data_IF_110124633719
#
_entry.id   IF_110124633719
#
_cell.length_a   1.000
_cell.length_b   1.000
_cell.length_c   1.000
_cell.angle_alpha   90.00
_cell.angle_beta   90.00
_cell.angle_gamma   90.00
#
_symmetry.space_group_name_H-M   'P 1'
#
loop_
_entity.id
_entity.type
_entity.pdbx_description
1 polymer ?
#
# COMPACT_ATOMS: atom_id res chain seq x y z
N UNK A 1 -9.45 -3.19 19.98
CA UNK A 1 -11.09 -2.78 20.53
C UNK A 1 -10.73 -1.17 19.07
N UNK A 2 -11.68 -2.05 18.40
CA UNK A 2 -11.84 -1.51 16.81
C UNK A 2 -12.91 -2.31 15.98
N UNK A 3 -12.60 -3.31 15.67
CA UNK A 3 -13.30 -4.20 15.29
C UNK A 3 -14.72 -5.04 15.26
N UNK A 4 -15.09 -4.85 17.26
CA UNK A 4 -16.43 -4.78 17.30
C UNK A 4 -17.19 -3.80 17.36
N UNK A 5 -16.81 -2.58 17.21
CA UNK A 5 -17.33 -1.44 17.00
C UNK A 5 -18.04 -1.27 15.15
N UNK A 6 -17.20 -1.68 14.82
CA UNK A 6 -17.54 -1.48 13.02
C UNK A 6 -18.65 -3.18 12.75
N UNK A 7 -18.65 -4.19 13.76
CA UNK A 7 -18.70 -5.33 13.78
C UNK A 7 -20.81 -4.89 13.42
N UNK A 8 -21.11 -3.99 14.40
CA UNK A 8 -21.95 -3.87 15.06
C UNK A 8 -22.98 -2.85 14.15
N UNK A 9 -22.54 -1.98 13.18
CA UNK A 9 -22.93 -1.53 12.24
C UNK A 9 -23.34 -1.65 10.94
N UNK A 10 -22.15 -2.56 10.51
CA UNK A 10 -21.91 -3.66 9.68
C UNK A 10 -22.18 -4.86 9.47
N UNK A 11 -23.29 -5.26 9.02
CA UNK A 11 -23.05 -7.24 9.45
C UNK A 11 -22.22 -7.46 7.96
N UNK A 12 -22.05 -7.10 6.69
CA UNK A 12 -21.13 -7.59 5.71
C UNK A 12 -19.70 -7.56 6.45
N UNK A 13 -19.39 -6.58 6.89
CA UNK A 13 -17.90 -6.39 7.95
C UNK A 13 -17.63 -7.83 8.80
N UNK A 14 -18.96 -8.06 9.40
CA UNK A 14 -18.70 -9.71 10.49
C UNK A 14 -18.58 -10.84 9.44
N UNK A 15 -19.22 -10.50 8.46
CA UNK A 15 -19.42 -11.97 7.34
C UNK A 15 -18.56 -11.64 6.25
N UNK A 16 -17.84 -10.68 6.26
CA UNK A 16 -16.71 -10.92 5.23
C UNK A 16 -17.01 -11.57 3.75
N UNK A 17 -18.04 -11.82 3.35
CA UNK A 17 -18.72 -12.43 2.52
C UNK A 17 -18.72 -12.23 1.06
N UNK A 18 -18.34 -10.91 0.83
CA UNK A 18 -17.95 -10.22 -0.06
C UNK A 18 -16.59 -9.03 -0.20
N UNK A 19 -16.04 -8.87 -2.04
CA UNK A 19 -14.86 -7.97 -1.62
C UNK A 19 -15.28 -6.58 -0.76
N UNK A 20 -16.16 -6.13 -0.69
CA UNK A 20 -16.93 -4.52 -1.05
C UNK A 20 -17.15 -5.06 0.54
N UNK A 21 -17.11 -5.84 1.77
CA UNK A 21 -17.29 -5.34 2.73
C UNK A 21 -15.59 -5.36 3.65
N UNK A 22 -14.91 -6.24 2.64
CA UNK A 22 -13.55 -5.91 3.37
C UNK A 22 -12.77 -4.83 2.88
N UNK A 23 -12.91 -4.22 1.90
CA UNK A 23 -12.07 -2.71 0.79
C UNK A 23 -12.55 -2.10 2.16
N UNK A 24 -14.28 -1.75 3.17
CA UNK A 24 -14.75 -1.15 3.75
C UNK A 24 -14.11 -1.21 4.77
N UNK A 25 -14.33 -1.97 5.68
CA UNK A 25 -13.60 -2.39 6.84
C UNK A 25 -11.87 -1.88 6.66
N UNK A 26 -11.03 -2.18 5.53
CA UNK A 26 -9.46 -1.47 6.15
C UNK A 26 -9.61 -0.27 5.27
N UNK A 27 -10.73 -0.14 4.42
CA UNK A 27 -10.83 1.85 4.24
C UNK A 27 -10.93 2.19 5.98
N UNK A 28 -11.86 2.08 6.28
CA UNK A 28 -12.21 2.59 7.72
C UNK A 28 -11.03 2.25 8.69
N UNK A 29 -10.36 1.08 8.89
CA UNK A 29 -8.88 1.37 9.89
C UNK A 29 -7.99 2.30 9.13
N UNK A 30 -7.87 2.55 7.99
CA UNK A 30 -6.82 3.66 7.55
C UNK A 30 -7.17 4.68 8.15
N UNK A 31 -8.50 5.16 7.88
CA UNK A 31 -9.17 6.56 8.62
C UNK A 31 -8.96 6.58 10.02
N UNK A 32 -9.48 5.46 10.37
CA UNK A 32 -9.42 5.81 12.07
C UNK A 32 -8.36 5.12 13.10
N UNK A 33 -7.37 4.47 12.59
CA UNK A 33 -6.62 3.59 13.23
C UNK A 33 -5.47 4.73 13.88
N UNK A 34 -5.20 4.18 15.41
CA UNK A 34 -4.61 5.16 16.13
C UNK A 34 -3.05 5.12 15.89
N UNK A 35 -3.08 3.25 15.08
CA UNK A 35 -1.46 3.04 14.75
C UNK A 35 -1.51 3.38 13.17
N UNK A 36 -1.41 4.24 12.30
CA UNK A 36 -1.62 4.72 10.84
C UNK A 36 -0.03 3.92 10.48
N UNK A 37 0.86 3.97 11.03
CA UNK A 37 2.04 2.68 10.45
C UNK A 37 1.84 1.71 9.97
N UNK A 38 0.91 1.07 10.80
CA UNK A 38 0.77 -0.33 11.10
C UNK A 38 -0.42 -0.72 9.86
N UNK A 39 -1.33 0.61 9.54
CA UNK A 39 -1.90 -0.16 8.05
C UNK A 39 -1.25 0.54 6.99
N UNK A 40 0.22 1.51 6.80
CA UNK A 40 0.22 1.89 5.88
C UNK A 40 1.54 0.55 5.55
N UNK A 41 1.86 -0.07 6.37
CA UNK A 41 2.88 -1.40 6.26
C UNK A 41 1.60 -2.50 6.04
N UNK A 42 0.90 -2.93 6.59
CA UNK A 42 -0.39 -3.64 6.07
C UNK A 42 -0.67 -3.16 3.93
N UNK A 43 -0.55 -2.01 3.77
CA UNK A 43 -0.27 -1.40 2.40
C UNK A 43 0.59 -1.98 1.84
N UNK A 44 1.71 -1.35 1.64
CA UNK A 44 2.96 -1.78 1.72
C UNK A 44 2.88 -3.03 1.31
N UNK A 45 2.80 -4.17 2.37
CA UNK A 45 3.06 -5.09 1.97
C UNK A 45 2.32 -5.85 1.14
N UNK A 46 0.84 -5.52 0.65
CA UNK A 46 0.23 -5.97 0.20
C UNK A 46 0.20 -4.98 -1.54
N UNK A 47 1.01 -4.31 -1.93
CA UNK A 47 1.68 -3.60 -3.38
C UNK A 47 2.35 -4.89 -3.26
N UNK A 48 3.20 -5.49 -2.29
CA UNK A 48 4.62 -5.94 -2.69
C UNK A 48 4.30 -7.85 -2.78
N UNK A 49 3.76 -8.41 -1.66
CA UNK A 49 3.65 -9.48 -1.49
C UNK A 49 1.91 -9.78 -2.28
N UNK A 50 1.59 -9.89 -3.22
CA UNK A 50 0.38 -9.91 -3.78
C UNK A 50 -0.73 -10.86 -3.73
N UNK A 51 -1.85 -11.04 -3.26
CA UNK A 51 -2.89 -11.86 -3.75
C UNK A 51 -3.96 -11.04 -4.26
N UNK A 52 -4.75 -11.57 -5.28
CA UNK A 52 -5.51 -10.87 -5.96
C UNK A 52 -6.96 -11.47 -5.52
N UNK A 53 -8.33 -10.74 -5.64
CA UNK A 53 -9.10 -11.48 -5.21
C UNK A 53 -10.02 -12.06 -6.22
N UNK A 54 -10.20 -11.24 -7.50
CA UNK A 54 -10.37 -12.38 -8.58
C UNK A 54 -9.47 -13.61 -8.91
N UNK A 55 -8.83 -14.25 -8.69
CA UNK A 55 -8.40 -15.40 -8.20
C UNK A 55 -8.85 -16.22 -7.01
N UNK A 56 -8.75 -15.65 -5.69
CA UNK A 56 -8.66 -16.12 -4.66
C UNK A 56 -10.46 -16.67 -4.12
N UNK A 57 -11.35 -15.55 -4.82
CA UNK A 57 -12.47 -15.90 -4.45
C UNK A 57 -13.31 -16.17 -3.36
N UNK A 58 -12.33 -15.81 -2.05
CA UNK A 58 -12.66 -16.33 -1.00
C UNK A 58 -12.33 -15.06 -0.07
N UNK A 59 -12.74 -13.99 0.19
CA UNK A 59 -12.21 -12.46 0.71
C UNK A 59 -11.91 -13.02 2.32
N UNK A 60 -12.31 -13.91 2.96
CA UNK A 60 -11.64 -14.34 4.14
C UNK A 60 -10.20 -14.46 4.43
N UNK A 61 -9.35 -15.50 3.29
CA UNK A 61 -8.29 -16.00 3.05
C UNK A 61 -7.58 -14.26 3.52
N UNK A 62 -7.80 -13.16 2.45
CA UNK A 62 -6.94 -12.05 2.02
C UNK A 62 -6.98 -11.31 3.38
N UNK A 63 -8.37 -11.28 4.13
CA UNK A 63 -8.19 -10.67 5.63
C UNK A 63 -7.21 -11.63 6.65
N UNK A 64 -7.26 -12.58 6.47
CA UNK A 64 -5.83 -13.34 7.25
C UNK A 64 -4.61 -12.89 7.22
N UNK A 65 -4.25 -12.69 5.40
CA UNK A 65 -3.26 -12.23 5.20
C UNK A 65 -3.18 -10.69 5.41
N UNK A 66 -3.81 -10.14 5.38
CA UNK A 66 -3.78 -8.61 5.76
C UNK A 66 -3.61 -8.66 7.40
N UNK A 67 -4.39 -9.85 8.15
CA UNK A 67 -3.78 -9.14 9.15
C UNK A 67 -2.53 -10.06 10.04
N UNK A 68 -1.74 -10.86 9.20
CA UNK A 68 -0.61 -11.21 8.99
C UNK A 68 0.33 -10.12 9.29
N UNK A 69 0.04 -9.15 7.78
CA UNK A 69 1.26 -8.19 7.61
C UNK A 69 1.07 -7.41 8.67
N UNK A 70 -0.47 -6.91 9.68
CA UNK A 70 -0.09 -6.16 11.06
C UNK A 70 0.44 -6.70 12.21
N UNK A 71 0.35 -8.20 11.94
CA UNK A 71 1.17 -8.93 13.09
C UNK A 71 2.48 -8.65 13.20
N UNK A 72 2.90 -9.19 11.49
CA UNK A 72 4.66 -9.80 11.46
C UNK A 72 5.21 -8.86 10.05
N UNK A 73 4.46 -8.16 9.71
CA UNK A 73 5.34 -7.05 8.41
C UNK A 73 6.12 -6.08 9.42
N UNK A 74 6.18 -6.01 10.43
CA UNK A 74 6.98 -4.94 11.02
C UNK A 74 8.69 -5.98 11.46
N UNK A 75 7.95 -7.20 11.91
CA UNK A 75 9.16 -8.01 12.09
C UNK A 75 9.93 -7.99 11.77
N UNK A 76 10.66 -9.80 11.88
CA UNK A 76 11.99 -10.08 10.91
C UNK A 76 10.97 -10.44 9.18
N UNK A 77 11.91 -9.65 8.16
CA UNK A 77 11.50 -10.34 6.72
C UNK A 77 11.46 -11.89 6.33
N UNK A 78 12.07 -12.76 7.27
CA UNK A 78 12.35 -14.32 7.36
C UNK A 78 10.92 -14.55 7.98
N UNK A 79 10.23 -14.11 9.16
CA UNK A 79 8.96 -14.23 9.81
C UNK A 79 7.90 -14.35 8.90
N UNK A 80 7.79 -13.12 8.37
CA UNK A 80 6.94 -12.83 7.15
C UNK A 80 7.16 -13.35 5.93
N UNK A 81 8.07 -13.95 5.21
CA UNK A 81 8.27 -14.58 4.06
C UNK A 81 7.75 -16.46 4.41
N UNK A 82 7.89 -16.59 5.72
CA UNK A 82 7.50 -18.18 6.13
C UNK A 82 6.16 -18.10 6.27
N UNK A 83 5.46 -16.73 6.92
CA UNK A 83 4.33 -16.47 6.99
C UNK A 83 3.26 -16.77 5.81
N UNK A 84 4.00 -15.99 5.15
CA UNK A 84 3.05 -15.68 3.41
C UNK A 84 3.17 -16.98 2.77
N UNK A 85 4.39 -17.89 2.87
CA UNK A 85 4.13 -18.71 2.33
C UNK A 85 3.63 -20.29 2.98
N UNK A 86 2.96 -19.91 3.68
CA UNK A 86 1.97 -21.24 4.47
C UNK A 86 0.56 -20.52 4.49
N UNK A 87 0.36 -19.01 4.02
CA UNK A 87 -0.81 -18.50 3.70
C UNK A 87 -1.71 -18.74 3.01
N UNK A 88 -2.83 -19.52 3.13
CA UNK A 88 -4.18 -20.41 2.26
C UNK A 88 -3.93 -19.23 0.84
N UNK A 89 -4.67 -18.12 1.22
CA UNK A 89 -4.73 -17.45 -0.17
C UNK A 89 -3.37 -17.07 -1.24
N UNK A 90 -2.30 -16.89 -0.59
CA UNK A 90 -1.22 -17.32 -1.30
C UNK A 90 -0.31 -18.44 -1.74
N UNK A 91 -0.90 -19.54 -1.30
CA UNK A 91 -0.73 -21.03 -1.72
C UNK A 91 -1.82 -21.15 -2.74
N UNK A 92 -2.84 -20.50 -2.62
CA UNK A 92 -3.91 -20.33 -3.85
C UNK A 92 -3.66 -20.14 -4.71
N UNK A 93 -3.37 -18.38 -4.92
CA UNK A 93 -2.83 -17.66 -5.63
C UNK A 93 -1.78 -17.77 -6.88
N UNK A 94 -1.11 -18.57 -6.29
CA UNK A 94 0.31 -19.38 -6.86
C UNK A 94 0.35 -20.56 -7.19
N UNK A 95 -0.87 -21.24 -7.13
CA UNK A 95 -1.00 -22.79 -7.62
C UNK A 95 -0.33 -23.67 -6.84
N UNK A 96 0.67 -23.34 -5.64
CA UNK A 96 1.20 -24.18 -5.08
C UNK A 96 0.39 -25.63 -4.56
N UNK A 97 -0.85 -25.50 -4.07
CA UNK A 97 -1.66 -26.61 -3.92
C UNK A 97 -1.68 -27.15 -4.98
N UNK A 98 -1.23 -27.16 -6.44
CA UNK A 98 -0.74 -28.00 -7.64
C UNK A 98 0.27 -28.57 -8.02
N UNK A 99 1.02 -28.35 -6.71
CA UNK A 99 2.91 -28.38 -6.73
C UNK A 99 2.95 -29.61 -6.49
N UNK A 100 3.21 -30.87 -7.35
CA UNK A 100 3.32 -32.12 -6.55
C UNK A 100 4.83 -32.71 -6.87
N UNK A 101 5.15 -33.35 -5.67
CA UNK A 101 6.64 -34.39 -6.34
C UNK A 101 6.74 -34.80 -7.30
N UNK A 102 5.43 -35.48 -8.89
CA UNK A 102 5.79 -35.98 -10.04
C UNK A 102 5.32 -35.14 -11.15
N UNK A 103 4.70 -33.56 -10.85
CA UNK A 103 4.66 -33.12 -11.19
C UNK A 103 4.97 -30.84 -10.60
N UNK A 104 5.71 -30.59 -10.74
CA UNK A 104 5.84 -29.50 -9.78
C UNK A 104 5.10 -28.32 -10.49
N UNK A 105 5.01 -27.78 -10.15
CA UNK A 105 4.28 -26.21 -10.74
C UNK A 105 5.30 -25.36 -10.18
N UNK A 106 5.91 -24.44 -11.38
CA UNK A 106 6.76 -23.67 -10.91
C UNK A 106 6.83 -21.98 -10.56
N UNK A 107 5.43 -21.63 -10.50
CA UNK A 107 4.95 -20.36 -10.49
C UNK A 107 5.24 -19.71 -9.20
N UNK A 108 4.75 -20.81 -8.17
CA UNK A 108 5.36 -20.05 -6.50
C UNK A 108 6.62 -19.61 -6.22
N UNK A 109 7.63 -20.88 -7.09
CA UNK A 109 8.80 -21.23 -7.28
C UNK A 109 9.34 -19.94 -7.98
N UNK A 110 8.86 -19.34 -8.94
CA UNK A 110 9.70 -18.20 -9.91
C UNK A 110 8.85 -16.80 -9.08
N UNK A 111 7.53 -16.89 -8.64
CA UNK A 111 7.51 -15.69 -8.15
C UNK A 111 7.79 -15.38 -6.62
N UNK A 112 8.23 -15.83 -6.22
CA UNK A 112 9.03 -15.95 -4.30
C UNK A 112 10.31 -15.34 -4.59
N UNK A 113 11.15 -16.38 -5.74
CA UNK A 113 12.32 -15.22 -6.30
C UNK A 113 12.16 -14.33 -6.92
N UNK A 114 11.59 -13.78 -8.06
CA UNK A 114 11.36 -12.86 -8.92
C UNK A 114 10.62 -11.40 -7.83
N UNK A 115 9.45 -11.83 -7.58
CA UNK A 115 8.60 -10.67 -7.83
C UNK A 115 8.59 -10.17 -5.92
N UNK A 116 8.90 -11.55 -4.93
CA UNK A 116 8.77 -11.33 -3.73
C UNK A 116 9.92 -11.51 -2.92
N UNK A 117 10.94 -11.61 -3.40
CA UNK A 117 12.34 -11.55 -2.38
C UNK A 117 13.53 -11.53 -2.81
N UNK A 118 13.85 -11.20 -4.45
CA UNK A 118 15.02 -11.65 -5.05
C UNK A 118 15.17 -10.37 -5.57
N UNK A 119 13.69 -9.94 -7.19
CA UNK A 119 13.91 -9.06 -7.84
C UNK A 119 15.02 -10.46 -9.07
N UNK A 120 14.87 -9.73 -10.40
CA UNK A 120 15.13 -10.37 -11.97
C UNK A 120 16.78 -10.35 -11.88
N UNK A 121 17.27 -9.55 -10.75
CA UNK A 121 18.81 -9.15 -11.25
C UNK A 121 18.92 -7.69 -10.21
N UNK A 122 20.40 -7.45 -10.58
CA UNK A 122 20.84 -6.15 -9.53
C UNK A 122 22.20 -6.06 -10.38
N UNK A 123 22.52 -4.55 -10.52
CA UNK A 123 23.95 -4.35 -11.23
C UNK A 123 24.12 -4.88 -12.45
N UNK A 124 23.43 -5.23 -13.14
CA UNK A 124 24.17 -6.09 -14.58
C UNK A 124 23.75 -7.31 -14.36
N UNK A 125 23.60 -7.72 -13.38
CA UNK A 125 23.52 -9.63 -13.45
C UNK A 125 22.42 -10.23 -12.99
N UNK A 126 21.76 -11.34 -13.06
CA UNK A 126 20.88 -12.07 -12.88
C UNK A 126 20.95 -12.71 -11.21
N UNK A 127 19.41 -12.23 -10.40
CA UNK A 127 19.96 -12.77 -8.82
C UNK A 127 19.74 -14.49 -8.83
N UNK A 128 19.48 -14.78 -9.96
CA UNK A 128 18.64 -16.26 -9.77
C UNK A 128 18.72 -17.13 -10.99
N UNK A 129 19.24 -18.51 -11.29
CA UNK A 129 19.06 -19.28 -12.63
C UNK A 129 17.71 -19.88 -12.62
N UNK A 130 16.82 -20.71 -13.71
CA UNK A 130 16.38 -20.96 -14.34
C UNK A 130 16.29 -22.46 -13.33
N UNK A 131 17.02 -23.00 -12.81
CA UNK A 131 16.99 -24.26 -12.52
C UNK A 131 17.00 -24.00 -10.71
N UNK A 132 17.08 -22.65 -10.01
CA UNK A 132 16.86 -22.39 -8.90
C UNK A 132 15.28 -22.33 -8.92
N UNK A 133 14.78 -21.81 -9.96
CA UNK A 133 13.40 -21.75 -9.78
C UNK A 133 12.28 -23.05 -9.38
N UNK A 134 13.19 -23.63 -10.36
CA UNK A 134 12.57 -25.74 -10.36
C UNK A 134 12.84 -26.06 -8.83
N UNK A 135 14.15 -25.83 -8.46
CA UNK A 135 14.72 -26.43 -7.23
C UNK A 135 13.53 -25.73 -6.23
N UNK A 136 13.07 -24.65 -6.16
CA UNK A 136 12.81 -24.11 -5.02
C UNK A 136 10.90 -24.56 -5.43
N UNK A 137 10.34 -24.72 -6.65
CA UNK A 137 9.11 -25.15 -6.86
C UNK A 137 9.22 -26.62 -6.38
N UNK A 138 10.23 -27.72 -6.46
CA UNK A 138 10.66 -29.39 -5.68
C UNK A 138 10.35 -28.84 -4.53
N UNK A 139 10.84 -28.42 -3.66
CA UNK A 139 11.11 -27.90 -2.06
C UNK A 139 9.57 -27.36 -2.12
N UNK A 140 8.99 -26.71 -2.39
CA UNK A 140 7.64 -26.39 -1.92
C UNK A 140 6.65 -27.86 -2.30
N UNK A 141 7.03 -28.54 -3.15
CA UNK A 141 5.67 -29.82 -3.08
C UNK A 141 5.06 -30.55 -1.85
N UNK A 142 4.00 -30.58 -1.85
CA UNK A 142 3.27 -31.13 -0.48
C UNK A 142 2.65 -30.47 -0.11
N UNK A 143 3.13 -28.42 -0.15
CA UNK A 143 2.81 -27.51 0.61
C UNK A 143 1.19 -27.19 0.06
N UNK A 144 0.29 -27.25 0.74
CA UNK A 144 -1.32 -27.48 0.38
C UNK A 144 -1.66 -26.36 1.20
N UNK A 145 -3.54 -26.61 0.84
CA UNK A 145 -4.57 -25.72 1.68
C UNK A 145 -5.67 -27.22 2.11
N UNK A 146 -6.33 -26.96 3.22
CA UNK A 146 -7.25 -27.96 3.52
C UNK A 146 -8.22 -27.85 2.52
N UNK A 147 -9.20 -29.09 2.12
CA UNK A 147 -10.68 -28.72 0.95
C UNK A 147 -11.19 -28.64 1.99
N UNK A 148 -11.49 -27.44 0.75
CA UNK A 148 -13.00 -26.37 1.30
C UNK A 148 -14.36 -27.35 1.73
N UNK A 149 -15.09 -27.91 2.69
CA UNK A 149 -16.17 -28.42 2.71
C UNK A 149 -17.15 -27.89 1.84
N UNK A 150 -18.26 -28.46 1.23
CA UNK A 150 -19.07 -27.82 0.77
C UNK A 150 -19.79 -26.88 0.92
N UNK A 151 -19.96 -25.52 0.18
CA UNK A 151 -19.97 -24.22 0.39
C UNK A 151 -21.81 -24.11 1.30
N UNK A 152 -22.46 -25.27 0.38
CA UNK A 152 -23.85 -25.09 0.81
C UNK A 152 -24.06 -26.43 1.73
N UNK A 153 -24.92 -26.51 2.60
CA UNK A 153 -25.93 -25.04 3.35
C UNK A 153 -24.93 -24.21 3.84
N UNK A 154 -23.59 -24.21 4.63
CA UNK A 154 -23.32 -23.12 5.65
C UNK A 154 -22.06 -22.46 5.12
N UNK A 155 -21.90 -22.50 3.93
CA UNK A 155 -21.20 -21.26 3.80
C UNK A 155 -19.81 -21.85 3.30
N UNK A 156 -18.87 -20.91 2.98
CA UNK A 156 -17.74 -21.26 2.25
C UNK A 156 -16.95 -20.70 4.19
N UNK A 157 -15.91 -22.14 3.93
CA UNK A 157 -15.03 -22.90 4.91
C UNK A 157 -13.64 -22.18 5.25
N UNK A 158 -13.13 -21.74 6.33
CA UNK A 158 -11.69 -21.25 6.27
C UNK A 158 -10.53 -22.53 5.76
N UNK A 159 -9.84 -22.44 4.74
CA UNK A 159 -8.91 -22.93 4.46
C UNK A 159 -7.41 -22.74 5.24
N UNK A 160 -7.16 -23.70 5.74
CA UNK A 160 -5.76 -23.60 6.72
C UNK A 160 -4.86 -24.30 5.53
N UNK A 161 -3.58 -23.93 6.38
CA UNK A 161 -2.34 -24.85 5.48
C UNK A 161 -2.36 -26.05 5.88
N UNK A 162 -1.65 -26.92 4.83
CA UNK A 162 -1.37 -28.47 5.67
C UNK A 162 -0.01 -28.56 4.42
N UNK A 163 1.09 -29.40 5.23
CA UNK A 163 1.93 -29.78 4.47
C UNK A 163 1.28 -31.50 4.47
N UNK A 164 0.93 -31.75 3.13
CA UNK A 164 1.42 -33.62 3.02
C UNK A 164 2.58 -34.35 2.53
N UNK A 165 3.54 -34.96 3.68
CA UNK A 165 4.46 -35.35 3.34
C UNK A 165 5.06 -36.48 2.06
N UNK A 166 3.65 -37.29 1.95
CA UNK A 166 3.17 -37.94 0.67
C UNK A 166 3.59 -37.68 -0.43
N UNK A 167 3.57 -36.07 -0.90
CA UNK A 167 3.24 -35.81 -1.95
C UNK A 167 4.78 -34.62 -2.24
N UNK A 168 5.66 -34.23 -1.20
CA UNK A 168 7.05 -33.77 -1.08
C UNK A 168 7.76 -34.46 -1.68
N UNK A 169 8.67 -34.32 -3.10
CA UNK A 169 9.68 -34.52 -3.16
C UNK A 169 10.88 -33.98 -2.16
N UNK A 170 11.74 -35.00 -1.32
CA UNK A 170 12.52 -35.07 -0.37
C UNK A 170 14.08 -35.27 -0.63
N UNK A 171 14.04 -35.17 -2.13
CA UNK A 171 15.64 -35.67 -2.60
C UNK A 171 16.51 -34.58 -2.46
N UNK A 172 17.75 -34.72 -2.85
CA UNK A 172 18.71 -33.50 -2.75
C UNK A 172 17.83 -32.41 -4.02
N UNK A 173 18.51 -31.26 -3.14
CA UNK A 173 18.01 -29.90 -3.86
C UNK A 173 19.39 -29.25 -4.28
N UNK A 174 19.69 -28.26 -5.08
CA UNK A 174 20.75 -27.67 -5.11
C UNK A 174 20.45 -26.05 -5.77
N UNK A 175 20.15 -25.12 -4.50
CA UNK A 175 19.56 -24.27 -4.57
C UNK A 175 20.16 -22.97 -4.07
N UNK A 176 20.62 -22.32 -4.75
CA UNK A 176 21.23 -20.52 -4.58
C UNK A 176 22.88 -21.13 -4.03
N UNK A 177 23.26 -22.28 -4.86
CA UNK A 177 24.72 -22.67 -4.30
C UNK A 177 24.71 -23.43 -2.90
N UNK A 178 23.86 -23.85 -2.19
CA UNK A 178 23.73 -24.78 -0.99
C UNK A 178 22.95 -25.54 -1.50
N UNK A 179 23.22 -26.99 -1.21
CA UNK A 179 22.91 -28.38 -1.46
C UNK A 179 22.20 -29.42 0.03
N UNK A 180 21.08 -29.65 0.15
CA UNK A 180 20.35 -30.77 0.64
C UNK A 180 19.18 -31.20 0.36
N UNK A 181 18.52 -31.76 1.11
CA UNK A 181 16.91 -32.36 1.44
C UNK A 181 16.12 -31.27 1.51
N UNK A 182 16.10 -29.92 1.04
CA UNK A 182 15.41 -28.64 1.09
C UNK A 182 13.76 -28.95 1.53
N UNK A 183 13.51 -28.62 2.05
CA UNK A 183 11.85 -28.41 2.13
C UNK A 183 11.94 -26.48 2.14
N UNK A 184 10.30 -26.63 1.78
CA UNK A 184 10.06 -25.03 1.67
C UNK A 184 10.25 -23.67 2.85
N UNK A 185 10.71 -24.39 4.04
CA UNK A 185 11.08 -23.37 5.03
C UNK A 185 12.94 -23.27 5.00
N UNK A 186 13.52 -24.01 4.56
CA UNK A 186 14.97 -24.14 4.08
C UNK A 186 15.03 -22.97 3.32
N UNK A 187 14.17 -23.31 1.69
CA UNK A 187 14.38 -22.08 0.66
C UNK A 187 14.31 -20.78 1.29
N UNK A 188 13.13 -20.76 2.39
CA UNK A 188 13.00 -18.70 2.76
C UNK A 188 14.18 -19.01 3.63
N UNK A 189 15.21 -19.72 3.87
CA UNK A 189 16.08 -19.87 5.09
C UNK A 189 17.14 -19.11 3.99
N UNK A 190 17.26 -19.76 2.90
CA UNK A 190 17.97 -19.54 1.58
C UNK A 190 18.12 -18.26 1.65
N UNK A 191 17.48 -17.83 1.04
CA UNK A 191 16.84 -16.56 0.45
C UNK A 191 17.14 -15.13 1.26
N UNK A 192 16.23 -15.39 2.67
CA UNK A 192 16.55 -13.93 3.60
C UNK A 192 17.75 -13.77 3.64
N UNK A 193 18.93 -15.03 3.27
CA UNK A 193 20.40 -14.36 3.36
C UNK A 193 21.55 -13.67 1.79
N UNK A 194 20.75 -14.11 0.92
CA UNK A 194 21.10 -13.26 -0.13
C UNK A 194 21.09 -11.66 -0.16
N UNK A 195 22.08 -10.81 -0.61
CA UNK A 195 21.88 -9.47 -0.72
C UNK A 195 21.47 -8.95 -1.55
N UNK A 196 20.52 -9.75 -2.38
CA UNK A 196 19.46 -9.65 -3.55
C UNK A 196 18.56 -9.42 -2.81
N UNK A 197 18.14 -9.87 -1.67
CA UNK A 197 16.66 -9.93 -1.15
C UNK A 197 16.96 -8.39 -0.11
N UNK A 198 18.10 -8.20 0.77
CA UNK A 198 18.51 -6.80 1.08
C UNK A 198 18.03 -5.48 0.06
N UNK A 199 18.44 -5.46 -1.27
CA UNK A 199 18.38 -4.79 -2.32
C UNK A 199 16.77 -4.98 -2.29
N UNK A 200 16.14 -5.88 -2.68
CA UNK A 200 14.80 -5.92 -3.23
C UNK A 200 13.87 -5.21 -1.94
N UNK A 201 14.02 -5.78 -0.56
CA UNK A 201 13.16 -4.73 0.54
C UNK A 201 13.74 -3.58 0.76
N UNK A 202 15.27 -2.84 0.84
CA UNK A 202 15.71 -1.20 0.45
C UNK A 202 14.78 -0.68 -0.47
N UNK A 203 14.82 -1.45 -1.88
CA UNK A 203 13.93 -0.82 -3.00
C UNK A 203 12.61 0.12 -3.00
N UNK A 204 12.04 -1.33 -2.49
CA UNK A 204 10.54 -0.89 -2.24
C UNK A 204 10.10 -0.06 -1.14
N UNK A 205 10.87 -0.48 0.52
CA UNK A 205 11.05 0.81 1.50
C UNK A 205 11.02 2.45 0.33
N UNK A 206 12.20 1.99 -0.12
CA UNK A 206 12.46 3.31 -0.57
C UNK A 206 11.67 4.34 -1.70
N UNK A 207 10.94 2.97 -2.58
CA UNK A 207 9.74 3.33 -3.36
C UNK A 207 8.23 3.73 -2.86
N UNK A 208 8.17 3.65 -1.34
CA UNK A 208 7.07 3.18 -1.27
C UNK A 208 6.87 4.83 -0.37
N UNK A 209 7.49 4.91 0.55
CA UNK A 209 8.39 5.88 1.78
C UNK A 209 8.76 7.38 1.07
N UNK A 210 10.22 7.35 0.11
CA UNK A 210 10.90 8.41 -0.11
C UNK A 210 10.30 9.14 -2.04
N UNK A 211 10.88 8.09 -2.83
CA UNK A 211 10.53 8.59 -3.87
C UNK A 211 10.08 7.86 -4.95
N UNK A 212 9.51 7.75 -5.71
CA UNK A 212 9.21 6.66 -6.69
C UNK A 212 10.45 5.90 -8.15
N UNK A 213 10.17 4.89 -7.96
CA UNK A 213 11.14 4.04 -8.73
C UNK A 213 10.81 3.30 -9.48
N UNK A 214 11.61 2.45 -10.32
CA UNK A 214 11.21 1.40 -11.75
C UNK A 214 10.82 0.20 -11.11
N UNK A 215 9.89 0.21 -11.98
CA UNK A 215 9.53 -1.78 -11.63
C UNK A 215 10.36 -2.53 -11.43
N UNK A 216 10.17 -3.95 -10.32
CA UNK A 216 11.08 -4.70 -10.67
C UNK A 216 11.65 -5.30 -11.52
N UNK A 217 11.01 -5.67 -12.63
CA UNK A 217 11.68 -6.14 -14.00
C UNK A 217 12.95 -5.36 -14.45
N UNK A 218 13.10 -3.72 -14.17
CA UNK A 218 13.87 -2.48 -15.09
C UNK A 218 15.00 -3.07 -14.05
N UNK A 219 15.38 -3.81 -12.68
CA UNK A 219 16.19 -3.42 -11.49
C UNK A 219 17.77 -4.13 -12.09
N UNK A 220 17.88 -5.19 -12.72
CA UNK A 220 18.87 -5.48 -13.42
C UNK A 220 19.69 -4.45 -14.17
N UNK A 221 18.97 -3.79 -15.00
CA UNK A 221 19.72 -2.95 -15.96
C UNK A 221 19.41 -1.38 -15.60
N UNK A 222 18.65 -1.47 -14.43
CA UNK A 222 18.53 0.17 -14.18
C UNK A 222 18.62 0.12 -12.65
N UNK A 223 19.83 0.50 -12.04
CA UNK A 223 20.32 1.13 -10.75
C UNK A 223 19.01 2.06 -9.85
N UNK A 224 19.17 2.14 -8.75
CA UNK A 224 18.39 2.46 -7.43
C UNK A 224 18.56 4.17 -8.10
N UNK A 225 17.01 4.96 -7.76
CA UNK A 225 17.76 6.15 -7.86
C UNK A 225 18.71 6.76 -6.83
N UNK A 226 18.83 6.68 -5.55
CA UNK A 226 19.72 6.77 -4.34
C UNK A 226 20.13 5.42 -4.04
N UNK A 227 21.30 5.17 -4.68
CA UNK A 227 21.97 4.24 -4.06
C UNK A 227 22.67 4.06 -2.90
N UNK A 228 23.06 5.05 -2.27
CA UNK A 228 23.34 5.43 -1.03
C UNK A 228 22.41 5.42 0.19
N UNK A 229 20.80 5.92 -0.16
CA UNK A 229 20.25 5.50 0.75
C UNK A 229 19.84 3.82 0.91
N UNK A 230 19.80 3.22 -0.23
CA UNK A 230 19.83 1.76 -0.44
C UNK A 230 20.74 0.80 0.41
N UNK A 231 21.99 1.11 0.07
CA UNK A 231 22.99 0.81 0.76
C UNK A 231 22.72 1.11 2.34
N UNK A 232 22.35 1.82 2.80
CA UNK A 232 22.00 1.75 4.05
C UNK A 232 21.59 0.97 4.67
N UNK A 233 19.81 1.27 3.69
CA UNK A 233 19.12 0.03 4.22
C UNK A 233 19.36 -1.77 4.64
N UNK A 234 20.64 -1.67 3.21
CA UNK A 234 21.14 -3.03 3.00
C UNK A 234 21.33 -3.03 3.90
N UNK A 235 22.74 -2.65 4.64
CA UNK A 235 22.93 -2.90 5.95
C UNK A 235 22.62 -2.63 7.09
N UNK A 236 21.22 -2.08 7.35
CA UNK A 236 20.46 -2.36 8.21
C UNK A 236 19.76 -3.81 8.14
N UNK A 237 19.31 -4.02 7.00
CA UNK A 237 18.92 -4.98 6.66
C UNK A 237 19.11 -6.23 7.66
N UNK A 238 20.84 -6.55 7.25
CA UNK A 238 21.47 -7.67 7.61
C UNK A 238 22.21 -6.95 9.31
N UNK A 239 22.00 -5.98 9.40
CA UNK A 239 22.66 -5.78 10.75
C UNK A 239 21.55 -5.83 12.20
N UNK A 240 20.28 -6.09 11.60
CA UNK A 240 19.35 -5.78 12.67
C UNK A 240 18.67 -7.57 12.66
N UNK A 241 19.08 -7.91 11.89
CA UNK A 241 18.37 -9.87 11.66
C UNK A 241 17.37 -10.11 10.81
N UNK A 242 17.38 -8.91 9.64
CA UNK A 242 16.31 -8.95 8.62
C UNK A 242 14.86 -7.82 9.17
N UNK A 243 15.06 -6.68 10.08
CA UNK A 243 14.30 -6.62 10.95
C UNK A 243 13.71 -5.50 10.15
N UNK A 244 12.40 -5.63 10.21
CA UNK A 244 11.74 -4.29 8.62
C UNK A 244 11.81 -2.93 10.03
N UNK A 245 11.37 -2.94 11.20
CA UNK A 245 11.10 -1.65 12.15
C UNK A 245 12.29 -1.14 12.39
N UNK A 246 13.86 -1.92 12.23
CA UNK A 246 14.64 -1.43 12.30
C UNK A 246 15.17 -0.98 10.83
N UNK A 247 14.90 -1.16 9.86
CA UNK A 247 15.18 -0.32 8.78
C UNK A 247 13.66 0.82 8.72
N UNK A 248 12.73 0.77 8.67
CA UNK A 248 12.13 1.98 8.67
C UNK A 248 12.43 3.43 9.71
N UNK A 249 13.45 2.88 11.00
CA UNK A 249 13.82 3.64 11.96
C UNK A 249 15.32 4.35 11.09
N UNK A 250 15.82 3.67 10.51
CA UNK A 250 16.89 4.22 9.56
C UNK A 250 16.58 5.22 8.45
N UNK A 251 15.62 4.61 7.80
CA UNK A 251 14.65 5.22 6.62
C UNK A 251 14.00 6.64 7.08
N UNK A 252 13.08 6.79 8.54
CA UNK A 252 12.61 7.83 8.83
C UNK A 252 13.26 8.62 9.44
N UNK A 253 14.63 8.58 9.61
CA UNK A 253 16.08 9.57 10.55
C UNK A 253 16.69 10.14 9.66
N UNK A 254 16.81 9.26 8.20
CA UNK A 254 17.84 9.53 7.64
C UNK A 254 17.42 10.86 7.12
N UNK A 255 18.72 12.05 6.51
CA UNK A 255 18.33 13.07 5.69
C UNK A 255 17.80 12.95 4.17
N UNK A 256 17.65 11.87 3.61
CA UNK A 256 17.23 11.78 2.32
C UNK A 256 16.19 11.52 2.66
N UNK A 257 14.83 10.90 3.72
CA UNK A 257 13.68 10.69 3.93
C UNK A 257 13.12 12.18 3.88
N UNK A 258 13.82 13.12 5.34
CA UNK A 258 13.53 14.47 5.21
C UNK A 258 13.52 15.22 3.68
N UNK A 259 14.47 14.89 3.22
CA UNK A 259 14.81 16.28 1.82
C UNK A 259 13.43 15.48 1.04
N UNK A 260 13.10 14.42 1.19
CA UNK A 260 12.35 14.16 -0.13
C UNK A 260 10.56 14.62 -0.30
N UNK A 261 10.52 15.57 0.57
CA UNK A 261 8.96 16.79 0.71
C UNK A 261 8.57 16.60 -0.95
N UNK A 262 7.66 16.16 -1.02
CA UNK A 262 6.61 16.19 -2.48
C UNK A 262 7.63 15.26 -3.88
N UNK A 263 8.30 14.38 -3.11
CA UNK A 263 8.79 13.67 -4.13
C UNK A 263 8.46 12.11 -4.96
N UNK A 264 7.22 11.94 -4.20
CA UNK A 264 6.22 10.92 -4.33
C UNK A 264 5.07 10.58 -4.62
N UNK A 265 4.45 10.50 -5.70
CA UNK A 265 2.69 10.80 -6.10
C UNK A 265 2.10 9.71 -5.24
N UNK A 266 1.39 10.23 -4.10
CA UNK A 266 0.44 9.57 -3.41
C UNK A 266 -0.11 8.41 -3.98
N UNK A 267 -0.64 7.61 -3.96
CA UNK A 267 -1.22 6.11 -4.00
C UNK A 267 -2.89 6.55 -4.18
N UNK A 268 -3.75 6.06 -5.06
CA UNK A 268 -4.75 6.10 -4.93
C UNK A 268 -5.78 6.44 -3.31
N UNK A 269 -5.29 5.18 -2.73
CA UNK A 269 -5.68 4.66 -1.08
C UNK A 269 -5.00 5.98 0.01
N UNK A 270 -4.15 6.53 -0.48
CA UNK A 270 -3.58 7.23 0.03
C UNK A 270 -4.21 8.51 0.19
N UNK A 271 -4.36 8.96 -1.41
CA UNK A 271 -5.21 10.43 -1.81
C UNK A 271 -6.89 10.41 -1.28
N UNK A 272 -6.89 9.38 -1.25
CA UNK A 272 -8.61 9.07 -0.52
C UNK A 272 -8.35 8.84 0.82
N UNK A 273 -7.75 8.05 1.68
CA UNK A 273 -7.69 8.22 3.04
C UNK A 273 -7.09 9.55 3.73
N UNK A 274 -6.13 9.69 2.87
CA UNK A 274 -5.69 11.13 3.40
C UNK A 274 -6.46 12.32 3.24
N UNK A 275 -7.46 12.55 2.41
CA UNK A 275 -8.34 13.89 2.62
C UNK A 275 -9.63 13.40 3.06
N UNK A 276 -10.32 12.14 3.28
CA UNK A 276 -11.18 12.17 4.49
C UNK A 276 -10.55 12.13 5.76
N UNK A 277 -9.31 12.13 6.14
CA UNK A 277 -8.16 12.17 7.47
C UNK A 277 -8.49 14.13 7.54
N UNK A 278 -8.38 14.92 6.73
CA UNK A 278 -8.20 15.78 6.56
C UNK A 278 -9.53 16.45 6.61
N UNK A 279 -10.74 16.47 6.20
CA UNK A 279 -12.06 16.83 5.94
C UNK A 279 -12.44 16.58 7.88
N UNK A 280 -12.13 15.48 8.23
CA UNK A 280 -12.70 14.79 9.46
C UNK A 280 -13.99 14.03 9.34
N UNK A 281 -13.90 13.11 7.88
CA UNK A 281 -15.17 12.42 7.85
C UNK A 281 -15.33 11.07 8.00
N UNK A 282 -16.09 9.96 8.20
CA UNK A 282 -16.05 8.64 8.25
C UNK A 282 -15.23 8.24 9.79
N UNK A 283 -14.72 9.65 10.84
CA UNK A 283 -14.51 9.27 12.28
C UNK A 283 -15.54 8.25 13.13
N UNK A 284 -16.89 7.94 11.94
CA UNK A 284 -17.69 6.52 12.66
C UNK A 284 -18.53 6.06 11.88
N UNK A 285 -18.73 4.57 11.84
CA UNK A 285 -19.15 4.12 10.63
C UNK A 285 -20.63 4.01 10.39
N UNK A 286 -20.91 4.74 8.72
CA UNK A 286 -21.75 5.18 8.29
C UNK A 286 -21.85 4.58 7.01
N UNK A 287 -23.39 5.05 6.49
CA UNK A 287 -23.96 4.47 4.54
C UNK A 287 -23.00 5.46 3.95
N UNK A 288 -22.05 4.86 2.40
CA UNK A 288 -21.36 5.83 1.87
C UNK A 288 -19.82 5.43 1.90
N UNK A 289 -19.53 4.48 2.69
CA UNK A 289 -18.18 4.25 3.12
C UNK A 289 -17.98 3.50 1.37
N UNK A 290 -18.92 2.71 0.77
CA UNK A 290 -18.46 2.26 -0.20
C UNK A 290 -18.19 2.87 -1.36
N UNK A 291 -18.56 3.72 -1.23
CA UNK A 291 -18.59 5.14 -2.41
C UNK A 291 -17.12 5.70 -2.43
N UNK A 292 -16.51 5.76 -1.29
CA UNK A 292 -14.92 5.93 -1.11
C UNK A 292 -14.52 4.89 -1.60
N UNK A 293 -14.32 3.73 -1.27
CA UNK A 293 -13.63 3.05 -1.80
C UNK A 293 -13.56 2.35 -3.21
N UNK A 294 -14.82 2.81 -3.86
CA UNK A 294 -15.07 2.71 -5.64
C UNK A 294 -14.38 3.63 -5.99
N UNK A 295 -13.90 4.84 -5.03
CA UNK A 295 -12.95 6.19 -5.88
C UNK A 295 -11.79 5.77 -5.22
N UNK A 296 -10.93 4.96 -4.94
CA UNK A 296 -9.87 4.24 -4.98
C UNK A 296 -9.97 3.71 -5.92
N UNK A 297 -10.52 2.78 -6.30
CA UNK A 297 -10.65 1.79 -7.70
C UNK A 297 -10.63 2.67 -8.74
N UNK A 298 -11.42 3.45 -8.92
CA UNK A 298 -11.96 4.18 -10.19
C UNK A 298 -10.42 4.98 -10.60
N UNK A 299 -9.58 5.04 -9.34
CA UNK A 299 -8.26 5.79 -9.63
C UNK A 299 -7.25 5.46 -9.71
N UNK A 300 -7.57 3.89 -9.81
CA UNK A 300 -7.04 2.49 -10.32
C UNK A 300 -6.19 1.40 -9.33
N UNK A 301 -6.34 1.71 -8.38
CA UNK A 301 -6.49 0.72 -6.99
C UNK A 301 -7.20 0.32 -6.34
N UNK A 302 -7.78 -1.07 -7.05
CA UNK A 302 -8.47 -1.98 -6.49
C UNK A 302 -8.15 -2.64 -5.62
N UNK A 303 -8.15 -2.20 -4.08
CA UNK A 303 -7.86 -2.72 -2.98
C UNK A 303 -7.66 -4.22 -2.91
N UNK A 304 -7.29 -5.16 -2.49
CA UNK A 304 -7.54 -6.61 -2.45
C UNK A 304 -7.41 -7.44 -3.96
N UNK A 305 -7.30 -7.06 -5.07
CA UNK A 305 -7.35 -7.19 -6.23
C UNK A 305 -6.54 -6.03 -7.62
N UNK A 306 -5.50 -6.22 -7.03
CA UNK A 306 -4.54 -5.98 -7.83
C UNK A 306 -4.56 -6.53 -9.35
N UNK A 307 -3.93 -5.75 -10.28
CA UNK A 307 -4.22 -6.22 -11.93
C UNK A 307 -3.44 -7.30 -12.23
N UNK A 308 -2.36 -7.56 -11.91
CA UNK A 308 -1.80 -8.79 -12.02
C UNK A 308 -0.73 -8.67 -10.85
N UNK A 309 0.44 -10.02 -10.76
CA UNK A 309 1.27 -10.24 -9.44
C UNK A 309 2.44 -9.51 -9.37
N UNK A 310 2.40 -8.53 -10.37
CA UNK A 310 3.49 -7.62 -10.38
C UNK A 310 2.93 -6.27 -9.07
N UNK A 311 1.73 -6.48 -9.16
CA UNK A 311 0.63 -5.46 -8.03
C UNK A 311 0.64 -4.14 -8.69
N UNK A 312 0.28 -3.11 -8.15
CA UNK A 312 0.29 -1.89 -9.10
C UNK A 312 1.74 -0.78 -9.12
N UNK A 313 1.78 -0.76 -10.16
CA UNK A 313 2.24 0.61 -10.50
C UNK A 313 1.98 1.49 -9.61
N UNK A 314 3.50 2.20 -9.61
CA UNK A 314 3.40 3.65 -8.60
C UNK A 314 4.17 4.73 -9.75
N UNK A 315 4.08 6.09 -9.22
CA UNK A 315 4.19 7.35 -9.21
C UNK A 315 3.59 8.23 -10.82
N UNK A 316 3.93 8.46 -11.15
CA UNK A 316 3.07 8.99 -12.42
C UNK A 316 2.27 8.41 -13.13
N UNK A 317 2.38 7.06 -13.23
CA UNK A 317 1.22 5.85 -13.82
C UNK A 317 0.23 5.78 -13.19
N UNK A 318 -0.10 6.62 -11.43
CA UNK A 318 -1.20 6.86 -10.96
C UNK A 318 -2.13 8.10 -11.59
N UNK A 319 -1.97 8.65 -12.41
CA UNK A 319 -2.34 10.00 -13.28
C UNK A 319 -2.12 9.72 -14.81
N UNK A 320 -3.52 9.61 -15.10
CA UNK A 320 -3.51 9.72 -16.63
C UNK A 320 -4.41 10.65 -16.76
N UNK A 321 -5.10 10.91 -18.02
CA UNK A 321 -6.09 12.03 -18.12
C UNK A 321 -7.73 11.50 -17.54
N UNK A 322 -7.80 10.07 -17.52
CA UNK A 322 -8.91 9.90 -17.13
C UNK A 322 -8.68 9.64 -15.09
N UNK A 323 -8.06 9.25 -14.36
CA UNK A 323 -7.83 9.52 -13.31
C UNK A 323 -7.68 10.57 -13.23
N UNK A 324 -6.85 11.22 -13.64
CA UNK A 324 -6.48 12.64 -12.32
C UNK A 324 -7.80 13.80 -13.01
N UNK A 325 -9.04 13.34 -13.19
CA UNK A 325 -10.36 14.04 -13.22
C UNK A 325 -10.85 13.36 -11.90
N UNK A 326 -10.92 12.18 -12.20
CA UNK A 326 -11.66 11.45 -10.79
C UNK A 326 -10.63 12.10 -9.39
N UNK A 327 -9.51 12.20 -9.40
CA UNK A 327 -8.77 12.70 -8.49
C UNK A 327 -9.36 14.11 -8.06
N UNK A 328 -9.11 14.98 -9.19
CA UNK A 328 -9.45 16.24 -8.64
C UNK A 328 -11.33 16.56 -7.70
N UNK A 329 -12.16 15.79 -8.75
CA UNK A 329 -13.47 16.20 -8.57
C UNK A 329 -13.63 15.57 -6.88
N UNK A 330 -12.86 14.51 -6.46
CA UNK A 330 -12.87 13.59 -5.97
C UNK A 330 -12.56 14.52 -4.11
N UNK A 331 -11.58 15.19 -4.54
CA UNK A 331 -10.62 15.56 -3.74
C UNK A 331 -11.31 17.16 -3.04
N UNK A 332 -11.79 18.05 -4.24
CA UNK A 332 -12.44 19.42 -4.15
C UNK A 332 -13.51 19.04 -4.21
N UNK A 333 -14.54 18.08 -3.66
CA UNK A 333 -16.22 17.63 -3.52
C UNK A 333 -15.87 17.82 -2.09
N UNK A 334 -14.75 16.61 -1.67
CA UNK A 334 -14.53 16.64 0.12
C UNK A 334 -14.24 17.88 0.65
N UNK A 335 -13.20 18.77 0.19
CA UNK A 335 -12.92 20.29 0.47
C UNK A 335 -13.85 21.33 0.82
N UNK A 336 -14.50 21.16 -0.34
CA UNK A 336 -15.69 21.85 -0.74
C UNK A 336 -16.60 21.92 -0.14
N UNK A 337 -16.79 20.92 0.74
CA UNK A 337 -18.08 20.50 1.83
C UNK A 337 -18.09 21.34 3.11
N UNK A 338 -18.17 22.32 3.37
CA UNK A 338 -17.93 23.31 4.63
C UNK A 338 -18.76 22.53 5.50
N UNK A 339 -19.61 21.60 5.48
CA UNK A 339 -20.36 21.02 6.81
C UNK A 339 -19.25 20.12 7.36
N UNK A 340 -18.27 19.42 6.64
CA UNK A 340 -17.10 18.51 7.33
C UNK A 340 -16.34 19.24 8.12
N UNK A 341 -16.36 18.11 9.53
CA UNK A 341 -15.62 18.75 10.82
C UNK A 341 -14.35 19.40 10.56
N UNK A 342 -13.64 19.14 9.55
CA UNK A 342 -12.53 19.43 9.28
C UNK A 342 -12.37 20.42 8.14
N UNK A 343 -13.04 20.75 7.87
CA UNK A 343 -13.09 22.41 6.89
C UNK A 343 -13.57 23.21 7.76
N UNK A 344 -14.71 22.75 9.07
CA UNK A 344 -14.68 23.71 9.44
C UNK A 344 -14.34 24.26 10.57
N UNK A 345 -13.24 23.26 10.65
CA UNK A 345 -11.93 23.58 11.70
C UNK A 345 -10.77 24.25 10.66
N UNK A 346 -10.77 24.22 9.60
CA UNK A 346 -9.81 25.70 8.61
C UNK A 346 -10.22 26.28 8.70
N UNK A 347 -11.84 26.98 8.39
CA UNK A 347 -12.55 27.77 8.57
C UNK A 347 -12.52 28.59 9.90
N UNK A 348 -12.48 27.85 10.81
CA UNK A 348 -12.36 28.82 12.18
C UNK A 348 -10.97 29.00 12.52
N UNK A 349 -9.98 28.67 11.60
CA UNK A 349 -8.63 29.15 12.19
C UNK A 349 -8.24 29.95 11.33
N UNK A 350 -8.83 30.20 9.75
CA UNK A 350 -8.69 31.23 9.52
C UNK A 350 -9.35 32.67 9.53
N UNK A 351 -10.96 32.32 10.03
CA UNK A 351 -11.40 33.94 10.84
C UNK A 351 -10.62 33.96 12.50
N UNK A 352 -9.68 32.98 12.69
CA UNK A 352 -9.45 33.97 13.83
C UNK A 352 -8.03 34.72 13.75
N UNK A 353 -7.43 34.85 12.51
CA UNK A 353 -6.54 35.33 11.87
C UNK A 353 -6.73 36.94 11.93
N UNK A 354 -8.40 37.61 11.74
CA UNK A 354 -8.41 38.71 11.76
C UNK A 354 -9.74 39.02 11.39
N UNK A 355 -10.57 39.99 11.51
CA UNK A 355 -11.90 40.59 11.02
C UNK A 355 -11.57 40.48 9.47
N UNK A 356 -10.42 40.74 8.94
CA UNK A 356 -10.38 41.14 7.68
C UNK A 356 -9.48 40.64 7.13
N UNK A 357 -9.03 39.58 5.98
CA UNK A 357 -8.02 39.08 5.64
C UNK A 357 -7.78 39.96 4.10
N UNK A 358 -6.33 39.37 3.60
CA UNK A 358 -5.66 39.66 2.51
C UNK A 358 -5.35 38.50 1.60
N UNK A 359 -5.73 38.48 0.70
CA UNK A 359 -6.07 37.03 -0.76
C UNK A 359 -4.68 36.37 0.20
N UNK A 360 -3.62 36.92 0.22
CA UNK A 360 -2.43 36.28 0.93
C UNK A 360 -2.74 35.35 2.27
N UNK A 361 -3.16 36.40 3.44
CA UNK A 361 -3.53 34.94 3.83
C UNK A 361 -4.18 34.46 3.91
N UNK A 362 -5.11 34.72 2.91
CA UNK A 362 -6.00 32.94 2.57
C UNK A 362 -5.38 32.57 2.07
N UNK A 363 -4.80 32.83 1.03
CA UNK A 363 -4.15 31.48 0.08
C UNK A 363 -3.09 30.67 0.78
N UNK A 364 -2.05 31.27 1.68
CA UNK A 364 -1.45 30.78 2.40
C UNK A 364 -1.46 30.28 3.92
N UNK A 365 -3.15 30.60 4.20
CA UNK A 365 -3.75 29.81 5.11
C UNK A 365 -4.15 28.81 4.78
N UNK A 366 -5.06 28.33 3.56
CA UNK A 366 -5.57 27.09 3.04
C UNK A 366 -4.09 26.11 2.53
N UNK A 367 -3.15 26.78 2.29
CA UNK A 367 -2.14 26.11 1.39
C UNK A 367 -1.25 25.17 3.05
N UNK A 368 -1.38 26.11 4.29
CA UNK A 368 -0.87 25.19 5.32
C UNK A 368 -1.56 24.54 5.73
N UNK A 369 -2.95 24.71 5.93
CA UNK A 369 -3.96 23.83 6.30
C UNK A 369 -3.88 22.48 5.73
N UNK A 370 -3.41 22.35 3.81
CA UNK A 370 -3.31 21.31 3.38
C UNK A 370 -2.03 20.69 3.50
N UNK A 371 -1.01 21.01 3.60
CA UNK A 371 0.09 20.71 3.88
C UNK A 371 1.77 21.35 3.25
N UNK A 372 1.21 22.41 3.49
CA UNK A 372 2.18 23.52 2.88
C UNK A 372 2.79 22.79 1.30
N UNK A 373 1.96 23.04 0.66
CA UNK A 373 2.65 22.59 -0.87
C UNK A 373 3.30 23.50 -1.88
N UNK A 374 4.26 23.66 -2.34
CA UNK A 374 4.98 23.81 -3.11
C UNK A 374 4.44 24.46 -4.64
N UNK A 375 3.35 25.47 -4.64
CA UNK A 375 3.26 26.12 -5.70
C UNK A 375 4.26 27.01 -6.64
N UNK A 376 3.91 26.59 -8.23
CA UNK A 376 4.44 27.44 -8.98
C UNK A 376 4.09 29.10 -8.79
N UNK A 377 5.08 30.23 -9.32
CA UNK A 377 4.98 31.27 -9.05
C UNK A 377 3.67 31.83 -9.96
N UNK A 378 3.58 30.92 -10.66
CA UNK A 378 2.02 31.52 -11.72
C UNK A 378 1.30 31.06 -11.11
N UNK A 379 0.90 29.67 -11.06
CA UNK A 379 -0.03 29.10 -10.23
C UNK A 379 -0.42 29.94 -8.77
N UNK A 380 0.66 29.98 -7.98
CA UNK A 380 0.26 30.88 -6.51
C UNK A 380 -0.17 32.46 -7.18
N UNK A 381 0.04 32.59 -8.40
CA UNK A 381 -0.21 34.41 -8.51
C UNK A 381 -2.02 34.52 -9.18
N UNK A 382 -2.70 32.97 -9.83
CA UNK A 382 -3.56 33.02 -10.12
C UNK A 382 -4.97 32.64 -9.17
N UNK A 383 -4.04 31.83 -7.77
CA UNK A 383 -4.91 31.85 -6.78
C UNK A 383 -4.68 33.19 -6.09
N UNK A 384 -3.70 34.29 -5.79
CA UNK A 384 -4.13 35.24 -5.26
C UNK A 384 -4.98 36.25 -6.30
N UNK A 385 -4.71 35.93 -7.53
CA UNK A 385 -6.05 37.16 -7.97
C UNK A 385 -7.25 36.69 -8.06
N UNK A 386 -7.33 35.51 -7.92
CA UNK A 386 -9.28 34.49 -7.61
C UNK A 386 -9.32 34.96 -6.18
N UNK A 387 -8.20 34.80 -5.19
CA UNK A 387 -8.75 35.54 -4.06
C UNK A 387 -9.33 37.07 -4.04
N UNK A 388 -8.18 37.48 -4.44
CA UNK A 388 -8.99 39.15 -4.83
C UNK A 388 -9.97 39.44 -5.49
N UNK A 389 -10.57 39.04 -6.37
CA UNK A 389 -11.72 39.23 -7.33
C UNK A 389 -12.72 39.65 -6.19
N UNK A 390 -13.12 38.80 -5.52
CA UNK A 390 -14.26 39.09 -4.21
C UNK A 390 -14.59 40.29 -3.37
N UNK A 391 -13.35 40.82 -3.60
CA UNK A 391 -13.77 42.37 -2.85
C UNK A 391 -12.58 42.22 -1.42
N UNK A 392 -12.97 42.87 -0.06
CA UNK A 392 -12.68 42.53 1.16
C UNK A 392 -12.81 40.75 1.62
N UNK A 393 -12.11 40.16 1.92
CA UNK A 393 -12.93 39.24 2.58
C UNK A 393 -12.59 39.04 4.04
N UNK A 394 -13.69 39.49 4.28
CA UNK A 394 -14.14 39.69 5.61
C UNK A 394 -14.86 38.58 6.57
N UNK A 395 -13.96 37.66 7.69
CA UNK A 395 -13.96 36.72 8.90
C UNK A 395 -15.49 35.98 9.31
N UNK A 396 -16.28 37.57 9.19
CA UNK A 396 -17.63 37.92 10.02
C UNK A 396 -18.74 37.45 8.82
N UNK A 397 -18.19 37.77 7.51
CA UNK A 397 -19.10 37.50 6.59
C UNK A 397 -19.87 35.80 6.17
N UNK A 398 -21.27 35.85 6.66
CA UNK A 398 -21.89 34.65 5.87
C UNK A 398 -21.05 33.84 4.05
N UNK A 399 -20.18 34.81 3.86
CA UNK A 399 -19.45 33.98 2.36
C UNK A 399 -18.41 34.20 2.98
N UNK A 400 -17.89 33.68 4.07
CA UNK A 400 -16.60 33.63 4.31
C UNK A 400 -16.20 32.03 4.10
N UNK A 401 -16.89 31.26 4.98
CA UNK A 401 -16.73 29.57 3.95
C UNK A 401 -16.69 29.33 2.79
N UNK A 402 -17.39 29.85 2.11
CA UNK A 402 -17.66 29.11 0.79
C UNK A 402 -16.06 30.14 0.37
N UNK A 403 -15.67 31.24 0.78
CA UNK A 403 -14.77 31.45 -0.04
C UNK A 403 -13.35 30.71 0.67
N UNK A 404 -13.25 30.87 1.48
CA UNK A 404 -12.09 29.12 2.22
C UNK A 404 -12.59 27.98 1.11
N UNK A 405 -13.93 27.37 1.22
CA UNK A 405 -13.90 26.56 0.37
C UNK A 405 -13.33 26.55 -1.08
N UNK A 406 -13.98 27.74 -2.15
CA UNK A 406 -13.47 27.65 -3.20
C UNK A 406 -11.88 27.86 -3.52
N UNK A 407 -11.27 28.50 -2.09
CA UNK A 407 -9.81 27.97 -1.98
C UNK A 407 -9.12 27.07 -1.49
N UNK A 408 -10.00 26.39 -0.83
CA UNK A 408 -9.23 24.62 -1.05
C UNK A 408 -9.34 23.98 -2.32
N UNK A 409 -10.72 24.16 -3.17
CA UNK A 409 -11.04 23.46 -4.37
C UNK A 409 -9.91 23.70 -4.63
N UNK A 410 -9.69 25.40 -5.28
CA UNK A 410 -8.84 26.07 -6.38
C UNK A 410 -7.17 24.72 -6.58
N UNK A 411 -6.82 24.84 -4.96
CA UNK A 411 -5.62 24.43 -4.79
C UNK A 411 -5.59 23.08 -4.74
N UNK A 412 -6.35 22.23 -4.46
CA UNK A 412 -5.84 20.68 -4.52
C UNK A 412 -6.71 20.31 -6.02
N UNK A 413 -7.05 21.13 -6.90
CA UNK A 413 -7.01 21.22 -8.62
C UNK A 413 -5.42 21.52 -9.06
N UNK A 414 -4.47 21.98 -8.70
CA UNK A 414 -3.17 22.48 -8.94
C UNK A 414 -2.62 21.04 -9.61
N UNK A 415 -1.66 20.85 -10.36
CA UNK A 415 -0.64 19.66 -10.79
C UNK A 415 0.21 19.46 -9.48
N UNK A 416 0.85 21.10 -8.99
CA UNK A 416 1.12 20.23 -7.78
C UNK A 416 1.11 20.00 -6.72
N UNK A 417 -0.35 20.15 -6.21
CA UNK A 417 -0.88 19.27 -5.38
C UNK A 417 -1.61 17.97 -5.76
N UNK A 418 -2.00 17.34 -7.03
CA UNK A 418 -1.81 16.73 -7.74
C UNK A 418 -0.83 15.06 -7.75
N UNK A 419 0.60 16.16 -7.95
CA UNK A 419 2.09 15.05 -8.11
C UNK A 419 2.75 15.01 -7.20
N UNK A 420 2.21 15.34 -5.92
CA UNK A 420 2.79 15.88 -4.69
C UNK A 420 2.59 14.79 -3.56
#
# INVERSE_FOLDING_TARGET
MERDLMMRYKVDWLSQAGLEGQQEEWTFRMINSKRPLEEKIALFWHCVLVTGHAKCEYPKQQSAELDMFRTVGMGSFHELLKGLSKDPAMVFYLDNCMSHKGAINENWGRELLELFSLGVGMDGEFNYSEDDVKEAARAFTGWTVTNSVPRYPYGKYDAKFMFDPRDHDAEEKTFLGETGNFNGEDIVDIIVKQPATARFVSRHLYNFFVADDVQVPAWKDTPPQDIEAIKMLEEEYFRSNYNITAMLRVLFKSDFFKNSTFAKVKSPAETVVGTLKLVGDFKFPRPGLDLMTMNIRYMGQDLLNPPTVEGWHTGREWIDSGTLVERINFTADQVGNINHSGVKNIINRLSSVGPVLTAEQLVEGCLENLGSYQLANETRNQLLELAGSDGEIRSDSEEFPVQVATMLQSIVATTEYLFA
#
